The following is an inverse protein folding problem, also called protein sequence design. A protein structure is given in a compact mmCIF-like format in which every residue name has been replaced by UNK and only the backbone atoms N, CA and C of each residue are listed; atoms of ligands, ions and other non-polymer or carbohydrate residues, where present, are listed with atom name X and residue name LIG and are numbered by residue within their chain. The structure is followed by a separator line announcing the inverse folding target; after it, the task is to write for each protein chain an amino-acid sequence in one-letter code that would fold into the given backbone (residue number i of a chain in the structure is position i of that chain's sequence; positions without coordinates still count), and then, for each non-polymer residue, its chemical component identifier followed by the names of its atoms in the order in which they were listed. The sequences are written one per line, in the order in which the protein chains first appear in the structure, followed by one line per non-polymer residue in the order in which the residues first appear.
data_IF_082280804602
#
_entry.id   IF_082280804602
#
_cell.length_a   1.000
_cell.length_b   1.000
_cell.length_c   1.000
_cell.angle_alpha   90.00
_cell.angle_beta   90.00
_cell.angle_gamma   90.00
#
_symmetry.space_group_name_H-M   'P 1'
#
loop_
_entity.id
_entity.type
_entity.pdbx_description
1 polymer ?
#
# COMPACT_ATOMS: atom_id res chain seq x y z
N UNK A 1 -10.32 27.78 12.92
CA UNK A 1 -9.27 27.23 12.84
C UNK A 1 -8.53 26.51 14.34
N UNK A 2 -8.07 25.72 13.96
CA UNK A 2 -7.42 24.66 12.95
C UNK A 2 -8.01 23.42 13.10
N UNK A 3 -7.87 23.05 11.74
CA UNK A 3 -8.29 21.00 11.62
C UNK A 3 -6.57 20.74 12.01
N UNK A 4 -6.37 20.70 12.90
CA UNK A 4 -5.34 19.26 13.19
C UNK A 4 -5.72 18.02 12.84
N UNK A 5 -4.79 17.48 12.24
CA UNK A 5 -4.71 15.94 11.90
C UNK A 5 -4.43 15.13 13.26
N UNK A 6 -4.83 14.93 14.08
CA UNK A 6 -5.84 14.15 15.89
C UNK A 6 -4.43 13.35 15.49
N UNK A 7 -4.40 12.75 14.23
CA UNK A 7 -3.87 10.74 14.22
C UNK A 7 -3.35 11.24 12.80
N UNK A 8 -1.87 10.90 12.76
CA UNK A 8 -0.67 10.69 12.10
C UNK A 8 -0.63 8.91 11.79
N UNK A 9 -0.60 8.26 11.03
CA UNK A 9 -0.59 6.74 10.44
C UNK A 9 1.08 6.88 9.56
N UNK A 10 2.01 6.19 9.81
CA UNK A 10 2.79 5.72 9.11
C UNK A 10 3.31 4.44 8.40
N UNK A 11 3.16 4.23 7.16
CA UNK A 11 3.23 3.54 6.45
C UNK A 11 4.69 3.29 5.09
N UNK A 12 5.51 2.66 6.12
CA UNK A 12 6.86 2.87 5.16
C UNK A 12 7.73 1.33 4.72
N UNK A 13 8.04 1.47 3.47
CA UNK A 13 8.67 0.07 2.85
C UNK A 13 8.25 -1.19 3.11
N UNK A 14 6.80 -1.13 2.59
CA UNK A 14 5.62 -2.16 3.15
C UNK A 14 5.69 -2.10 1.88
N UNK A 15 5.41 -3.75 1.58
CA UNK A 15 4.77 -5.10 -0.03
C UNK A 15 3.26 -5.27 0.49
N UNK A 16 2.71 -4.20 -0.13
CA UNK A 16 1.43 -4.07 -0.21
C UNK A 16 0.45 -5.19 -1.60
N UNK A 17 -0.40 -6.37 -1.35
CA UNK A 17 -0.26 -7.04 -2.94
C UNK A 17 -2.08 -7.63 -2.82
N UNK A 18 -2.09 -7.79 -3.94
CA UNK A 18 -3.45 -8.53 -3.85
C UNK A 18 -4.84 -8.45 -2.81
N UNK A 19 -4.74 -6.75 -2.58
CA UNK A 19 -5.86 -6.74 -1.65
C UNK A 19 -7.13 -7.07 -2.46
N UNK A 20 -8.41 -7.59 -1.84
CA UNK A 20 -9.69 -8.04 -2.28
C UNK A 20 -10.41 -6.92 -2.34
N UNK A 21 -11.14 -7.07 -2.68
CA UNK A 21 -12.94 -6.28 -2.26
C UNK A 21 -13.52 -7.20 -0.86
N UNK A 22 -14.34 -6.39 0.04
CA UNK A 22 -15.00 -7.21 0.90
C UNK A 22 -16.34 -8.02 0.36
N UNK A 23 -16.59 -8.97 0.94
CA UNK A 23 -17.68 -9.88 0.11
C UNK A 23 -19.08 -9.03 0.83
N UNK A 24 -19.55 -8.92 1.80
CA UNK A 24 -20.31 -8.00 2.02
C UNK A 24 -19.97 -6.47 1.77
N UNK A 25 -20.51 -5.75 1.49
CA UNK A 25 -20.71 -4.33 1.08
C UNK A 25 -18.96 -3.85 0.48
N UNK A 26 -19.11 -4.54 -0.70
CA UNK A 26 -18.03 -4.70 -1.39
C UNK A 26 -17.26 -3.01 -2.11
N UNK A 27 -18.17 -1.72 -2.04
CA UNK A 27 -17.82 -0.85 -2.66
C UNK A 27 -17.07 0.36 -1.49
N UNK A 28 -16.14 0.36 -2.29
CA UNK A 28 -15.09 1.57 -1.12
C UNK A 28 -14.11 0.84 -0.91
N UNK A 29 -14.18 -0.44 -0.97
CA UNK A 29 -12.91 -1.62 -0.05
C UNK A 29 -11.97 -2.27 -1.37
N UNK A 30 -10.85 -2.73 -0.66
CA UNK A 30 -9.65 -3.28 -1.53
C UNK A 30 -8.97 -2.40 -2.42
N UNK A 31 -8.53 -1.02 -1.92
CA UNK A 31 -7.68 -0.27 -2.35
C UNK A 31 -6.46 -1.08 -0.93
N UNK A 32 -5.20 -0.77 -1.18
CA UNK A 32 -3.96 -0.98 -0.74
C UNK A 32 -3.81 -0.01 0.75
N UNK A 33 -4.34 0.98 0.68
CA UNK A 33 -4.24 1.95 1.89
C UNK A 33 -5.46 2.95 1.59
N UNK A 34 -6.54 3.19 2.61
CA UNK A 34 -7.41 3.97 2.55
C UNK A 34 -7.48 4.60 3.79
N UNK A 35 -7.86 6.09 3.69
CA UNK A 35 -7.88 7.09 4.53
C UNK A 35 -9.67 7.90 4.41
N UNK A 36 -10.34 6.87 5.57
CA UNK A 36 -11.95 6.75 5.95
C UNK A 36 -12.10 8.07 6.61
N UNK A 37 -11.22 8.97 7.34
CA UNK A 37 -11.51 10.11 7.73
C UNK A 37 -10.36 11.19 7.63
N UNK A 38 -10.25 11.82 6.45
CA UNK A 38 -9.15 12.49 5.92
C UNK A 38 -9.04 13.72 6.40
N UNK A 39 -10.77 14.25 7.06
CA UNK A 39 -10.53 15.25 7.52
C UNK A 39 -9.66 15.44 9.18
N UNK A 40 -9.75 14.28 9.98
CA UNK A 40 -8.90 14.63 11.12
C UNK A 40 -7.65 13.57 11.17
N UNK A 41 -7.81 12.55 10.06
CA UNK A 41 -6.24 11.32 10.13
C UNK A 41 -5.62 11.88 9.21
N UNK A 42 -4.34 12.02 9.00
CA UNK A 42 -3.12 11.61 8.12
C UNK A 42 -2.59 10.31 7.66
N UNK A 43 -1.94 10.72 6.50
CA UNK A 43 -0.91 9.53 6.26
C UNK A 43 0.22 9.77 5.99
N UNK A 44 1.47 9.40 6.48
CA UNK A 44 2.72 9.41 5.69
C UNK A 44 3.14 7.85 4.80
N UNK A 45 3.37 8.40 3.77
CA UNK A 45 3.49 6.88 2.92
C UNK A 45 4.97 7.27 2.12
N UNK A 46 5.64 6.55 2.00
CA UNK A 46 6.98 6.49 1.79
C UNK A 46 7.62 5.15 0.89
N UNK A 47 8.20 4.50 0.13
CA UNK A 47 8.72 3.52 -0.51
C UNK A 47 8.04 2.41 0.04
N UNK A 48 6.76 1.97 -0.46
CA UNK A 48 6.22 0.82 -0.32
C UNK A 48 6.10 0.30 -1.75
N UNK A 49 5.88 -0.83 -1.81
CA UNK A 49 5.85 -1.51 -2.91
C UNK A 49 4.44 -1.95 -3.07
N UNK A 50 3.35 -1.12 -3.76
CA UNK A 50 1.97 -1.82 -4.31
C UNK A 50 1.20 -2.50 -5.50
N UNK A 51 1.39 -2.98 -5.15
CA UNK A 51 1.08 -4.15 -6.81
C UNK A 51 -0.43 -5.01 -6.88
N UNK A 52 -0.83 -5.33 -7.80
CA UNK A 52 -1.86 -5.87 -7.90
C UNK A 52 -3.17 -5.62 -7.17
N UNK A 53 -3.66 -4.69 -6.28
CA UNK A 53 -4.61 -4.70 -5.65
C UNK A 53 -5.87 -3.91 -6.41
N UNK A 54 -6.89 -4.71 -5.85
CA UNK A 54 -8.50 -4.45 -6.59
C UNK A 54 -8.81 -3.45 -6.93
N UNK A 55 -8.97 -2.40 -6.27
CA UNK A 55 -9.42 -1.30 -5.95
C UNK A 55 -8.66 -0.19 -6.64
N UNK A 56 -7.14 -0.43 -6.40
CA UNK A 56 -5.80 0.53 -6.49
C UNK A 56 -5.54 0.51 -5.67
N UNK A 57 -4.43 1.64 -6.00
CA UNK A 57 -3.28 1.87 -4.27
C UNK A 57 -3.81 2.64 -3.42
N UNK A 58 -4.81 3.50 -3.56
CA UNK A 58 -4.75 4.59 -2.67
C UNK A 58 -6.01 5.17 -2.85
N UNK A 59 -6.90 5.44 -1.60
CA UNK A 59 -8.35 6.50 -1.43
C UNK A 59 -8.06 7.35 -0.47
N UNK A 60 -8.52 8.43 -0.71
CA UNK A 60 -8.32 9.89 0.08
C UNK A 60 -6.68 9.52 1.07
N UNK A 61 -5.59 9.47 0.29
CA UNK A 61 -4.28 9.70 0.33
C UNK A 61 -3.64 9.48 -0.35
N UNK A 62 -2.37 9.84 -0.77
CA UNK A 62 -1.56 9.54 -2.22
C UNK A 62 0.46 9.63 -1.40
N UNK A 63 1.33 8.44 -2.20
CA UNK A 63 2.75 8.77 -1.81
C UNK A 63 2.83 9.22 -3.59
N UNK A 64 4.30 10.18 -3.50
CA UNK A 64 4.93 10.15 -4.55
C UNK A 64 6.46 9.33 -4.14
N UNK A 65 6.44 8.21 -3.64
CA UNK A 65 7.52 7.51 -3.44
C UNK A 65 7.00 6.16 -3.13
N UNK A 66 6.10 5.89 -3.43
CA UNK A 66 6.05 4.58 -3.67
C UNK A 66 5.73 3.54 -5.23
N UNK A 67 6.74 2.60 -4.98
CA UNK A 67 6.32 2.17 -6.59
C UNK A 67 5.45 1.17 -6.95
N UNK A 68 5.03 0.74 -7.57
CA UNK A 68 3.89 -0.06 -8.40
C UNK A 68 4.43 -1.59 -9.10
N UNK A 69 5.08 -1.58 -9.13
CA UNK A 69 6.09 -2.92 -10.22
C UNK A 69 5.70 -4.10 -9.24
N UNK A 70 5.70 -5.20 -10.19
CA UNK A 70 5.27 -6.95 -9.24
C UNK A 70 6.64 -6.68 -8.07
N UNK A 71 6.42 -7.51 -7.13
CA UNK A 71 7.40 -8.34 -6.17
C UNK A 71 8.09 -9.64 -6.48
N UNK A 72 8.13 -10.03 -7.61
CA UNK A 72 8.89 -10.83 -8.15
C UNK A 72 9.53 -12.35 -6.71
N UNK A 73 8.08 -12.53 -6.30
CA UNK A 73 8.14 -13.73 -5.33
C UNK A 73 8.93 -15.08 -5.81
N UNK A 74 9.74 -15.48 -5.10
CA UNK A 74 10.59 -16.50 -5.49
C UNK A 74 9.37 -17.88 -5.79
N UNK A 75 8.08 -18.34 -5.07
CA UNK A 75 7.45 -18.88 -5.07
C UNK A 75 5.98 -18.94 -3.96
N UNK A 76 5.24 -17.94 -4.74
CA UNK A 76 4.26 -17.88 -4.00
C UNK A 76 3.31 -19.26 -3.58
N UNK A 77 3.11 -19.93 -3.95
CA UNK A 77 2.38 -21.27 -4.45
C UNK A 77 2.74 -22.21 -3.11
N UNK A 78 3.80 -22.44 -2.59
CA UNK A 78 4.29 -22.97 -1.53
C UNK A 78 4.58 -21.80 -0.35
N UNK A 79 4.13 -20.25 -0.53
CA UNK A 79 4.40 -19.59 0.47
C UNK A 79 5.99 -19.10 0.74
N UNK A 80 6.59 -19.32 -0.27
CA UNK A 80 8.05 -18.88 -0.33
C UNK A 80 7.77 -17.03 -0.68
N UNK A 81 7.69 -16.10 0.46
CA UNK A 81 7.37 -14.79 -0.41
C UNK A 81 8.60 -13.77 -0.26
N UNK A 82 9.77 -14.59 0.08
CA UNK A 82 11.02 -14.01 -0.37
C UNK A 82 10.97 -12.90 -1.69
N UNK A 83 11.89 -12.01 -2.14
CA UNK A 83 11.61 -11.51 -3.39
C UNK A 83 13.21 -11.90 -3.93
N UNK A 84 12.67 -12.63 -5.36
CA UNK A 84 14.06 -12.22 -5.98
C UNK A 84 14.81 -11.61 -6.34
N UNK A 85 16.13 -12.14 -6.52
CA UNK A 85 17.28 -10.89 -6.51
C UNK A 85 17.14 -9.97 -7.53
N UNK A 86 16.24 -9.75 -8.69
CA UNK A 86 15.67 -9.11 -9.84
C UNK A 86 15.17 -7.90 -9.31
N UNK A 87 14.25 -8.41 -8.11
CA UNK A 87 12.61 -7.70 -7.59
C UNK A 87 13.10 -6.22 -7.70
N UNK A 88 12.16 -5.64 -8.20
CA UNK A 88 12.32 -4.05 -8.09
C UNK A 88 11.51 -3.38 -7.19
N UNK A 89 11.11 -4.26 -6.40
CA UNK A 89 10.64 -4.10 -4.79
C UNK A 89 11.86 -3.65 -3.68
N UNK A 90 12.87 -4.89 -4.25
CA UNK A 90 14.10 -4.70 -3.37
C UNK A 90 15.20 -2.85 -3.81
N UNK A 91 15.17 -1.97 -2.90
CA UNK A 91 16.03 -0.94 -3.20
C UNK A 91 15.13 -0.08 -3.12
N UNK A 92 13.52 0.07 -3.82
CA UNK A 92 12.58 0.80 -3.63
C UNK A 92 12.06 1.67 -2.18
N UNK A 93 12.73 0.37 -0.52
CA UNK A 93 12.36 1.10 0.76
C UNK A 93 14.02 2.17 0.32
N UNK A 94 15.29 2.75 -0.16
CA UNK A 94 15.84 3.73 -0.16
C UNK A 94 16.15 4.94 -0.47
N UNK A 95 15.04 5.08 -1.76
CA UNK A 95 15.09 6.40 -2.43
C UNK A 95 14.24 7.72 -1.98
#
# INVERSE_FOLDING_TARGET
SPASTEHTTIVRKNIIVNTQKRKTDPDGTGYAIINYLPETDAFVLENNCLYNNSAGNYQNCTSSTDTYADPLFVNRSIHNYRLEPDSPCIGAGYT
#
